data_IF_203912167490
#
_entry.id   IF_203912167490
#
_cell.length_a   1.000
_cell.length_b   1.000
_cell.length_c   1.000
_cell.angle_alpha   90.00
_cell.angle_beta   90.00
_cell.angle_gamma   90.00
#
_symmetry.space_group_name_H-M   'P 1'
#
loop_
_entity.id
_entity.type
_entity.pdbx_description
1 polymer ?
#
# COMPACT_ATOMS: atom_id res chain seq x y z
N UNK A 1 41.38 27.87 40.28
CA UNK A 1 39.81 28.22 39.98
C UNK A 1 39.32 27.95 38.52
N UNK A 2 38.82 26.86 38.39
CA UNK A 2 39.12 26.18 36.79
C UNK A 2 37.36 26.16 36.73
N UNK A 3 36.78 26.90 35.67
CA UNK A 3 35.34 27.24 35.70
C UNK A 3 35.36 26.11 34.98
N UNK A 4 34.19 24.52 35.43
CA UNK A 4 33.79 24.22 34.88
C UNK A 4 32.33 24.61 34.04
N UNK A 5 32.12 24.51 32.57
CA UNK A 5 30.93 25.07 32.03
C UNK A 5 30.22 23.84 31.81
N UNK A 6 29.12 24.43 32.35
CA UNK A 6 28.16 23.50 32.59
C UNK A 6 27.62 22.44 31.14
N UNK A 7 27.12 21.37 31.34
CA UNK A 7 27.34 20.40 30.46
C UNK A 7 26.08 21.08 29.64
N UNK A 8 25.97 20.54 28.30
CA UNK A 8 24.57 21.22 27.67
C UNK A 8 23.62 20.06 28.17
N UNK A 9 22.51 20.45 27.99
CA UNK A 9 21.39 19.30 28.58
C UNK A 9 21.08 18.84 27.01
N UNK A 10 20.82 17.51 27.18
CA UNK A 10 20.48 16.82 25.58
C UNK A 10 19.27 17.55 24.96
N UNK A 11 19.48 17.89 23.53
CA UNK A 11 18.45 18.13 22.89
C UNK A 11 17.14 17.77 23.34
N UNK A 12 16.34 18.01 23.31
CA UNK A 12 14.52 17.43 23.84
C UNK A 12 14.50 16.55 21.70
N UNK A 13 14.47 15.58 21.80
CA UNK A 13 14.33 15.23 20.50
C UNK A 13 12.96 15.15 20.39
N UNK A 14 12.86 16.35 19.38
CA UNK A 14 11.37 16.29 18.44
C UNK A 14 10.77 15.17 18.01
N UNK A 15 9.97 14.46 18.17
CA UNK A 15 9.65 13.42 17.57
C UNK A 15 9.27 13.71 15.95
N UNK A 16 9.82 13.41 15.42
CA UNK A 16 9.75 13.33 13.65
C UNK A 16 8.20 13.41 13.39
N UNK A 17 7.48 14.09 12.33
CA UNK A 17 6.26 14.21 11.84
C UNK A 17 6.52 13.03 11.02
N UNK A 18 4.97 12.56 11.12
CA UNK A 18 4.57 11.48 9.47
C UNK A 18 4.09 11.82 8.47
N UNK A 19 5.12 11.62 7.45
CA UNK A 19 4.75 11.86 5.95
C UNK A 19 3.93 10.82 5.31
N UNK A 20 2.94 11.15 4.19
CA UNK A 20 2.98 9.90 3.69
C UNK A 20 3.55 10.28 1.83
N UNK A 21 3.87 9.38 1.09
CA UNK A 21 4.10 9.13 -0.34
C UNK A 21 3.77 8.29 -0.80
N UNK A 22 3.03 8.48 -2.36
CA UNK A 22 2.29 7.64 -3.02
C UNK A 22 3.16 8.45 -4.67
N UNK A 23 4.28 7.21 -4.52
CA UNK A 23 4.73 7.02 -6.19
C UNK A 23 3.39 7.10 -7.15
N UNK A 24 3.00 7.57 -8.15
CA UNK A 24 2.43 7.65 -8.97
C UNK A 24 2.65 7.83 -10.31
N UNK A 25 3.84 7.89 -10.86
CA UNK A 25 4.28 8.53 -11.72
C UNK A 25 4.31 6.78 -12.85
N UNK A 26 3.51 5.72 -12.49
CA UNK A 26 3.77 4.52 -13.42
C UNK A 26 3.10 4.19 -14.62
N UNK A 27 3.08 3.80 -15.66
CA UNK A 27 1.97 3.96 -17.24
C UNK A 27 1.54 2.63 -16.93
N UNK A 28 1.80 2.02 -15.67
CA UNK A 28 0.93 0.43 -15.58
C UNK A 28 0.34 -0.24 -16.55
N UNK A 29 1.63 -0.45 -17.94
CA UNK A 29 1.79 -1.29 -18.86
C UNK A 29 0.89 -3.11 -18.71
N UNK A 30 1.03 -3.41 -17.48
CA UNK A 30 1.04 -4.90 -17.65
C UNK A 30 -0.84 -5.08 -17.51
N UNK A 31 -1.60 -4.09 -16.95
CA UNK A 31 -2.82 -4.09 -16.77
C UNK A 31 -3.78 -4.56 -17.77
N UNK A 32 -2.97 -3.64 -19.17
CA UNK A 32 -3.32 -3.62 -20.97
C UNK A 32 -3.38 -4.26 -21.47
N UNK A 33 -2.47 -5.73 -21.29
CA UNK A 33 -2.10 -6.51 -22.33
C UNK A 33 -2.83 -7.99 -22.12
N UNK A 34 -3.58 -7.41 -20.97
CA UNK A 34 -5.35 -8.79 -21.17
C UNK A 34 -6.43 -8.40 -21.86
N UNK A 35 -6.82 -7.43 -22.31
CA UNK A 35 -8.12 -7.18 -22.81
C UNK A 35 -7.70 -7.26 -24.08
N UNK A 36 -7.10 -8.68 -24.86
CA UNK A 36 -6.89 -8.32 -25.79
C UNK A 36 -7.81 -10.18 -26.23
N UNK A 37 -9.37 -9.91 -26.71
CA UNK A 37 -10.00 -11.31 -26.94
C UNK A 37 -9.61 -12.20 -27.73
N UNK A 38 -9.67 -13.21 -27.20
CA UNK A 38 -8.92 -14.44 -28.30
C UNK A 38 -10.10 -14.93 -29.13
N UNK A 39 -10.03 -14.94 -30.17
CA UNK A 39 -10.46 -15.31 -31.46
C UNK A 39 -11.69 -15.03 -31.76
N UNK A 40 -12.04 -13.65 -32.90
CA UNK A 40 -13.11 -13.63 -33.56
C UNK A 40 -12.98 -12.63 -34.42
N UNK A 41 -12.66 -12.61 -35.76
CA UNK A 41 -12.49 -11.69 -37.02
C UNK A 41 -13.88 -11.01 -37.32
N UNK A 42 -13.43 -9.67 -36.89
CA UNK A 42 -14.60 -8.91 -37.30
C UNK A 42 -13.69 -7.35 -37.11
N UNK A 43 -14.49 -7.26 -38.73
CA UNK A 43 -13.65 -5.94 -39.53
C UNK A 43 -13.83 -4.72 -38.57
N UNK A 44 -12.54 -3.69 -39.15
CA UNK A 44 -12.05 -2.46 -38.73
C UNK A 44 -12.88 -1.73 -38.67
N UNK A 45 -13.99 -0.93 -37.45
CA UNK A 45 -14.55 0.02 -37.37
C UNK A 45 -13.42 0.67 -36.85
N UNK A 46 -13.22 2.24 -37.07
CA UNK A 46 -12.07 2.86 -36.88
C UNK A 46 -12.06 2.73 -35.64
N UNK A 47 -10.92 2.30 -34.90
CA UNK A 47 -11.11 2.19 -33.24
C UNK A 47 -9.73 3.34 -33.14
N UNK A 48 -10.84 4.32 -32.52
CA UNK A 48 -10.25 5.75 -31.84
C UNK A 48 -9.44 4.58 -30.92
N UNK A 49 -7.63 5.27 -30.69
CA UNK A 49 -7.20 4.66 -29.83
C UNK A 49 -8.35 5.65 -28.54
N UNK A 50 -8.73 4.60 -27.35
CA UNK A 50 -9.11 5.32 -25.88
C UNK A 50 -7.99 5.62 -25.61
N UNK A 51 -8.39 7.21 -24.95
CA UNK A 51 -7.24 7.71 -24.46
C UNK A 51 -6.60 6.60 -23.52
N UNK A 52 -5.34 6.09 -23.35
CA UNK A 52 -4.36 5.01 -22.55
C UNK A 52 -3.88 5.68 -21.22
N UNK A 53 -5.14 5.48 -19.92
CA UNK A 53 -5.65 6.64 -18.69
C UNK A 53 -4.04 5.30 -18.17
N UNK A 54 -3.26 5.99 -17.25
CA UNK A 54 -2.61 5.26 -16.43
C UNK A 54 -3.21 4.28 -15.35
N UNK A 55 -2.98 3.29 -15.04
CA UNK A 55 -3.72 2.15 -14.14
C UNK A 55 -4.38 2.84 -12.91
N UNK A 56 -3.06 3.46 -12.08
CA UNK A 56 -3.69 3.79 -10.84
C UNK A 56 -4.99 4.91 -10.74
N UNK A 57 -5.07 5.84 -12.13
CA UNK A 57 -6.26 6.12 -12.91
C UNK A 57 -7.54 5.48 -13.09
N UNK A 58 -7.31 4.20 -13.32
CA UNK A 58 -8.94 3.52 -13.48
C UNK A 58 -9.71 3.60 -12.51
N UNK A 59 -10.92 3.40 -12.79
CA UNK A 59 -12.25 3.23 -11.70
C UNK A 59 -12.13 1.88 -11.22
N UNK A 60 -11.81 1.85 -9.83
CA UNK A 60 -12.70 1.02 -8.81
C UNK A 60 -13.97 1.40 -7.83
N UNK A 61 -14.53 0.55 -8.15
CA UNK A 61 -15.92 0.50 -7.17
C UNK A 61 -16.41 2.56 -7.59
N UNK A 62 -16.31 2.73 -8.42
CA UNK A 62 -16.97 4.46 -9.44
C UNK A 62 -15.68 5.40 -9.00
N UNK A 63 -14.49 4.99 -8.47
CA UNK A 63 -13.83 5.87 -7.90
C UNK A 63 -12.23 5.62 -8.59
N UNK A 64 -11.51 6.71 -9.36
CA UNK A 64 -10.22 6.46 -9.50
C UNK A 64 -9.54 5.25 -8.37
N UNK A 65 -8.49 4.83 -9.09
CA UNK A 65 -8.51 3.31 -7.80
C UNK A 65 -7.14 4.40 -7.11
N UNK A 66 -6.36 5.54 -7.48
CA UNK A 66 -5.26 6.07 -5.95
C UNK A 66 -6.63 6.81 -4.88
N UNK A 67 -7.26 7.51 -5.23
CA UNK A 67 -8.26 7.96 -4.84
C UNK A 67 -8.84 7.19 -3.45
N UNK A 68 -9.20 5.71 -3.28
CA UNK A 68 -9.07 4.70 -2.46
C UNK A 68 -7.99 4.83 -1.68
N UNK A 69 -6.68 4.97 -2.03
CA UNK A 69 -5.84 4.88 -1.57
C UNK A 69 -5.93 6.60 -0.55
N UNK A 70 -5.35 7.59 -1.51
CA UNK A 70 -5.65 8.90 -0.46
C UNK A 70 -6.63 8.87 0.59
N UNK A 71 -7.51 8.45 0.47
CA UNK A 71 -8.94 8.65 1.20
C UNK A 71 -8.27 7.39 2.84
N UNK A 72 -7.86 6.62 2.76
CA UNK A 72 -7.29 6.16 3.71
C UNK A 72 -5.83 6.65 4.83
N UNK A 73 -5.36 7.57 3.93
CA UNK A 73 -4.42 7.96 4.00
C UNK A 73 -4.74 9.25 5.17
N UNK A 74 -5.65 10.17 4.35
CA UNK A 74 -6.41 11.39 4.70
C UNK A 74 -7.14 11.03 6.17
N UNK A 75 -7.58 9.76 6.55
CA UNK A 75 -8.12 9.31 7.35
C UNK A 75 -7.57 9.26 8.54
N UNK A 76 -5.69 9.09 8.63
CA UNK A 76 -4.71 9.20 9.53
C UNK A 76 -4.49 10.97 10.24
N UNK A 77 -4.88 10.96 11.55
CA UNK A 77 -5.06 12.04 11.76
C UNK A 77 -3.46 12.71 12.34
N UNK A 78 -2.34 11.54 12.20
CA UNK A 78 -1.08 11.67 13.01
C UNK A 78 -0.09 12.18 11.42
N UNK A 79 -0.87 12.05 10.03
CA UNK A 79 0.26 12.50 8.89
C UNK A 79 -0.32 14.10 8.56
N UNK A 80 1.22 14.67 9.00
CA UNK A 80 1.13 16.19 8.32
C UNK A 80 0.77 16.40 7.19
N UNK A 81 0.53 15.48 6.21
CA UNK A 81 0.47 15.53 4.94
C UNK A 81 0.68 14.57 4.11
N UNK A 82 -0.04 14.05 2.59
CA UNK A 82 0.55 13.02 2.12
C UNK A 82 1.18 13.84 0.50
N UNK A 83 1.92 13.39 -0.06
CA UNK A 83 2.88 13.64 -1.38
C UNK A 83 2.55 12.39 -2.22
N UNK A 84 1.85 13.04 -3.83
CA UNK A 84 1.50 12.29 -4.78
C UNK A 84 2.62 12.59 -5.75
N UNK A 85 3.60 11.63 -6.07
CA UNK A 85 4.70 11.45 -6.78
C UNK A 85 3.97 11.77 -8.20
N UNK A 86 3.59 12.32 -9.16
CA UNK A 86 3.09 12.45 -10.32
C UNK A 86 4.12 12.38 -11.43
N UNK A 87 4.30 11.63 -12.95
CA UNK A 87 5.08 12.33 -13.63
C UNK A 87 5.19 13.62 -14.22
N UNK A 88 5.91 14.34 -14.77
CA UNK A 88 5.73 15.65 -15.11
C UNK A 88 4.80 15.52 -16.41
N UNK A 89 4.19 16.60 -16.62
CA UNK A 89 2.95 16.90 -17.20
C UNK A 89 1.61 16.08 -16.99
N UNK A 90 1.30 15.48 -15.77
CA UNK A 90 0.10 14.60 -15.17
C UNK A 90 -0.37 15.38 -14.68
N UNK A 91 -2.01 16.29 -15.37
CA UNK A 91 -2.91 17.00 -14.62
C UNK A 91 -4.01 15.78 -14.14
N UNK A 92 -3.77 15.15 -13.83
CA UNK A 92 -4.97 14.03 -13.07
C UNK A 92 -5.61 14.97 -11.49
N UNK A 93 -4.70 15.46 -11.11
CA UNK A 93 -5.01 16.16 -9.84
C UNK A 93 -5.30 17.45 -9.60
N UNK A 94 -5.41 18.13 -10.81
CA UNK A 94 -5.82 19.66 -10.97
C UNK A 94 -7.36 19.52 -10.63
N UNK A 95 -8.29 18.38 -10.94
CA UNK A 95 -9.33 18.42 -10.78
C UNK A 95 -9.63 17.52 -9.30
N UNK A 96 -8.54 17.48 -8.72
CA UNK A 96 -9.17 17.21 -6.90
C UNK A 96 -8.28 17.06 -6.25
N UNK A 97 -8.50 18.51 -5.90
CA UNK A 97 -7.78 18.99 -5.26
C UNK A 97 -8.46 18.71 -3.77
N UNK A 98 -7.74 18.66 -2.27
CA UNK A 98 -7.79 18.02 -1.30
C UNK A 98 -6.59 18.54 0.17
N UNK A 99 -6.98 19.07 1.36
CA UNK A 99 -6.19 19.52 2.13
C UNK A 99 -5.46 18.42 2.86
N UNK A 100 -5.55 16.97 2.46
CA UNK A 100 -4.71 15.90 3.12
C UNK A 100 -3.59 15.87 2.15
N UNK A 101 -3.80 15.73 0.84
CA UNK A 101 -2.68 15.32 -0.27
C UNK A 101 -2.19 16.49 -1.27
N UNK A 102 -1.15 16.55 -1.52
CA UNK A 102 -0.22 17.52 -2.62
C UNK A 102 0.00 16.32 -3.71
N UNK A 103 0.02 17.15 -5.54
CA UNK A 103 0.78 16.19 -6.33
C UNK A 103 1.69 17.33 -6.66
N UNK A 104 3.29 16.33 -6.47
CA UNK A 104 4.12 17.05 -7.32
C UNK A 104 4.61 16.28 -8.51
N UNK A 105 5.05 16.77 -9.66
CA UNK A 105 5.53 16.14 -10.98
C UNK A 105 6.93 16.04 -10.96
N UNK A 106 7.40 14.83 -9.64
CA UNK A 106 8.33 14.67 -9.39
C UNK A 106 8.90 13.42 -9.93
N UNK A 107 7.89 12.34 -10.42
CA UNK A 107 8.12 11.08 -10.89
C UNK A 107 9.37 10.85 -11.60
N UNK A 108 10.15 9.97 -11.18
CA UNK A 108 11.34 9.35 -12.06
C UNK A 108 10.90 8.20 -13.20
N UNK A 109 12.35 7.92 -13.98
CA UNK A 109 11.99 6.52 -14.68
C UNK A 109 11.79 5.52 -14.07
N UNK A 110 12.12 4.99 -12.51
CA UNK A 110 11.51 3.76 -12.26
C UNK A 110 11.01 3.88 -11.07
N UNK A 111 10.45 3.32 -10.27
CA UNK A 111 9.62 3.56 -9.35
C UNK A 111 10.89 3.77 -7.94
N UNK A 112 12.01 3.45 -8.19
CA UNK A 112 12.64 4.04 -6.75
C UNK A 112 13.06 5.11 -7.43
N UNK A 113 13.65 6.17 -8.54
CA UNK A 113 13.80 7.37 -8.92
C UNK A 113 12.14 8.09 -8.08
N UNK A 114 10.98 7.75 -8.56
CA UNK A 114 10.12 8.28 -8.03
C UNK A 114 9.69 8.46 -6.40
N UNK A 115 10.13 7.73 -5.93
CA UNK A 115 10.56 7.69 -4.54
C UNK A 115 11.47 8.61 -4.04
N UNK A 116 12.45 8.57 -4.63
CA UNK A 116 13.82 9.53 -4.25
C UNK A 116 13.22 10.86 -4.83
N UNK A 117 12.91 11.33 -5.88
CA UNK A 117 11.89 12.51 -6.36
C UNK A 117 11.05 13.09 -5.11
N UNK A 118 10.03 12.27 -4.64
CA UNK A 118 9.32 12.70 -3.74
C UNK A 118 9.91 12.68 -2.72
N UNK A 119 10.68 11.75 -1.92
CA UNK A 119 11.46 12.43 -0.57
C UNK A 119 12.64 13.56 -0.73
N UNK A 120 13.47 14.24 -1.73
CA UNK A 120 13.65 15.45 -2.25
C UNK A 120 12.26 16.60 -1.90
N UNK A 121 11.38 16.23 -2.92
CA UNK A 121 9.95 17.19 -2.80
C UNK A 121 9.49 17.61 -1.09
N UNK A 122 9.36 16.31 -0.34
CA UNK A 122 9.36 16.53 1.00
C UNK A 122 10.22 17.40 1.41
N UNK A 123 11.24 17.57 1.50
CA UNK A 123 12.83 17.86 2.00
C UNK A 123 12.25 19.30 1.96
N UNK A 124 12.16 19.61 0.37
CA UNK A 124 12.12 20.83 -0.28
C UNK A 124 10.97 21.63 0.29
N UNK A 125 10.03 21.02 1.09
CA UNK A 125 8.62 21.44 1.87
C UNK A 125 8.64 21.29 3.46
N UNK A 126 10.24 21.18 3.59
CA UNK A 126 10.52 21.56 5.29
C UNK A 126 10.60 20.28 6.08
N UNK A 127 10.36 18.99 5.12
CA UNK A 127 10.11 17.23 6.14
C UNK A 127 12.22 17.49 6.67
N UNK A 128 11.99 17.40 7.42
CA UNK A 128 13.26 16.73 8.11
C UNK A 128 14.53 15.34 7.78
N UNK A 129 15.08 15.21 8.03
CA UNK A 129 15.88 13.89 7.64
C UNK A 129 15.38 12.88 8.01
N UNK A 130 15.12 13.83 9.94
CA UNK A 130 14.39 12.41 11.06
C UNK A 130 13.31 12.53 10.91
N UNK A 131 12.15 12.98 9.85
CA UNK A 131 10.88 12.87 9.88
C UNK A 131 11.03 11.58 9.48
N UNK A 132 9.23 11.00 9.82
CA UNK A 132 8.51 9.69 9.20
C UNK A 132 8.31 9.89 7.67
N UNK A 133 8.37 8.77 6.67
CA UNK A 133 7.95 8.45 5.45
C UNK A 133 7.13 7.24 5.59
N UNK A 134 5.58 7.64 4.93
CA UNK A 134 5.14 5.86 4.68
C UNK A 134 4.82 5.93 3.41
N UNK A 135 6.08 5.17 2.83
CA UNK A 135 5.68 5.28 1.26
C UNK A 135 4.42 3.85 0.74
N UNK A 136 3.76 4.45 0.11
CA UNK A 136 2.73 3.45 -0.38
C UNK A 136 2.48 3.38 -1.26
N UNK A 137 2.27 1.97 -2.35
CA UNK A 137 1.34 1.48 -3.94
C UNK A 137 0.02 2.18 -3.98
N UNK A 138 -0.15 3.32 -5.12
CA UNK A 138 -1.36 3.59 -5.30
C UNK A 138 -2.23 2.38 -6.14
N UNK A 139 -1.27 1.37 -6.02
CA UNK A 139 -2.09 0.39 -6.74
C UNK A 139 -2.88 -0.56 -5.54
N UNK A 140 -2.35 -0.49 -4.29
CA UNK A 140 -2.93 -1.40 -3.14
C UNK A 140 -4.14 -0.41 -2.53
N UNK A 141 -5.31 -0.22 -3.42
CA UNK A 141 -6.07 0.66 -3.13
C UNK A 141 -7.17 0.37 -2.01
N UNK A 142 -7.02 -1.02 -1.52
CA UNK A 142 -7.31 -1.23 -0.29
C UNK A 142 -7.03 -1.34 1.23
N UNK A 143 -5.79 -0.81 1.25
CA UNK A 143 -5.14 -0.28 2.81
C UNK A 143 -6.32 0.27 3.72
N UNK A 144 -5.99 0.29 4.96
CA UNK A 144 -7.31 0.81 5.72
C UNK A 144 -6.12 2.34 6.85
N UNK A 145 -7.05 2.86 7.22
CA UNK A 145 -6.64 4.00 7.88
C UNK A 145 -5.97 2.85 9.75
N UNK A 146 -6.48 1.79 9.71
CA UNK A 146 -5.88 1.23 11.03
C UNK A 146 -5.23 0.58 10.47
N UNK A 147 -4.74 -0.03 9.30
CA UNK A 147 -3.16 -0.34 8.58
C UNK A 147 -2.12 0.73 8.93
N UNK A 148 -2.57 1.82 8.67
CA UNK A 148 -1.47 2.44 8.55
C UNK A 148 -0.94 2.77 9.86
N UNK A 149 -1.92 2.98 10.53
CA UNK A 149 -2.09 3.59 11.75
C UNK A 149 -1.58 2.27 12.68
N UNK A 150 -1.45 0.98 12.68
CA UNK A 150 -0.52 -0.08 13.52
C UNK A 150 0.76 0.06 13.12
N UNK A 151 1.31 0.83 11.61
CA UNK A 151 2.64 0.15 11.16
C UNK A 151 3.33 1.76 11.83
N UNK A 152 2.85 3.03 12.37
CA UNK A 152 3.29 3.72 12.69
C UNK A 152 3.26 3.50 14.57
N UNK A 153 2.61 2.73 14.92
CA UNK A 153 2.30 2.12 16.50
C UNK A 153 3.55 1.72 16.42
N UNK A 154 4.20 0.62 15.56
CA UNK A 154 4.96 -0.55 15.91
C UNK A 154 6.57 0.11 15.50
N UNK A 155 6.68 0.89 14.43
CA UNK A 155 8.01 1.68 14.25
C UNK A 155 8.38 2.74 14.78
N UNK A 156 7.20 3.88 15.31
CA UNK A 156 7.75 5.14 15.70
C UNK A 156 8.76 4.78 16.30
N UNK A 157 9.33 4.13 16.75
CA UNK A 157 10.15 4.26 18.42
C UNK A 157 11.29 3.19 17.95
N UNK A 158 11.31 2.36 16.33
CA UNK A 158 12.19 1.47 16.19
C UNK A 158 13.13 2.36 15.12
N UNK A 159 14.30 1.52 15.47
CA UNK A 159 15.68 2.45 15.10
C UNK A 159 16.19 2.39 13.56
N UNK A 160 15.36 1.51 12.90
CA UNK A 160 14.86 1.30 11.19
C UNK A 160 14.18 1.65 10.97
N UNK A 161 12.44 0.88 11.28
CA UNK A 161 11.26 1.20 10.41
C UNK A 161 10.90 -0.19 10.03
N UNK A 162 10.00 0.02 9.20
CA UNK A 162 9.59 -1.19 9.23
C UNK A 162 8.29 -1.17 7.50
N UNK A 163 7.82 -2.43 7.20
CA UNK A 163 6.90 -2.65 6.61
C UNK A 163 5.54 -3.17 6.79
N UNK A 164 4.49 -2.73 6.19
CA UNK A 164 3.08 -4.52 6.54
C UNK A 164 4.02 -5.08 5.49
N UNK A 165 3.36 -6.70 5.88
CA UNK A 165 3.37 -7.68 5.17
C UNK A 165 2.64 -8.64 5.56
N UNK A 166 2.25 -9.69 4.83
CA UNK A 166 1.78 -10.76 5.09
C UNK A 166 2.37 -12.09 4.96
N UNK A 167 1.99 -13.20 5.81
CA UNK A 167 2.33 -14.52 5.95
C UNK A 167 2.26 -15.19 5.21
N UNK A 168 2.92 -16.15 4.34
CA UNK A 168 2.57 -16.58 2.84
C UNK A 168 1.37 -18.10 3.29
N UNK A 169 0.68 -17.99 3.03
CA UNK A 169 -0.78 -19.29 3.15
C UNK A 169 -0.22 -20.65 2.13
N UNK A 170 -0.20 -20.13 1.18
CA UNK A 170 0.15 -21.00 -0.23
C UNK A 170 1.38 -22.14 -0.24
N UNK A 171 1.63 -23.03 -0.91
CA UNK A 171 3.05 -23.56 -0.78
C UNK A 171 3.36 -23.51 -1.89
N UNK A 172 4.59 -22.49 -1.48
CA UNK A 172 5.89 -22.03 -2.66
C UNK A 172 6.31 -22.88 -3.53
N UNK A 173 6.66 -22.60 -4.56
CA UNK A 173 7.27 -23.57 -5.74
C UNK A 173 8.45 -22.95 -6.52
N UNK A 174 9.32 -23.54 -6.59
CA UNK A 174 10.14 -23.17 -8.10
C UNK A 174 9.60 -23.22 -9.03
N UNK A 175 10.19 -22.67 -10.24
CA UNK A 175 9.94 -23.18 -11.73
C UNK A 175 10.66 -23.55 -12.16
N UNK A 176 10.94 -24.20 -13.51
CA UNK A 176 11.81 -24.32 -14.75
C UNK A 176 11.20 -24.42 -15.89
N UNK A 177 11.79 -23.72 -16.92
CA UNK A 177 11.27 -24.47 -17.92
C UNK A 177 11.41 -26.17 -18.37
N UNK A 178 10.58 -26.86 -19.50
CA UNK A 178 10.53 -28.19 -19.48
C UNK A 178 9.32 -28.60 -20.59
N UNK A 179 9.37 -29.59 -21.01
CA UNK A 179 8.76 -30.46 -21.95
C UNK A 179 6.95 -29.89 -21.84
N UNK A 180 6.62 -28.94 -22.67
CA UNK A 180 4.69 -28.92 -22.61
C UNK A 180 4.77 -27.81 -21.72
N UNK A 181 5.86 -26.90 -21.53
CA UNK A 181 5.59 -25.83 -20.41
C UNK A 181 6.49 -25.38 -19.47
N UNK A 182 6.30 -24.67 -18.59
CA UNK A 182 6.67 -24.43 -16.76
C UNK A 182 6.56 -25.47 -16.01
N UNK A 183 7.52 -26.00 -15.34
CA UNK A 183 7.20 -27.54 -14.46
C UNK A 183 7.61 -27.12 -13.07
N UNK A 184 7.27 -27.39 -11.61
CA UNK A 184 8.24 -27.33 -10.93
C UNK A 184 9.59 -27.57 -10.30
N UNK A 185 10.30 -27.16 -10.04
CA UNK A 185 11.82 -27.47 -10.16
C UNK A 185 11.92 -28.06 -8.74
N UNK A 186 11.25 -27.27 -7.22
CA UNK A 186 11.19 -27.69 -6.02
C UNK A 186 10.30 -26.53 -4.98
N UNK A 187 9.77 -27.55 -3.86
CA UNK A 187 9.28 -26.84 -2.94
C UNK A 187 10.11 -26.19 -2.26
N UNK A 188 9.33 -24.96 -1.99
CA UNK A 188 10.19 -23.96 -0.92
C UNK A 188 9.49 -24.14 0.48
N UNK A 189 10.65 -23.94 1.50
CA UNK A 189 9.79 -23.85 2.98
C UNK A 189 9.22 -22.57 3.30
N UNK A 190 7.93 -22.24 3.17
CA UNK A 190 7.61 -21.14 3.83
C UNK A 190 7.15 -20.62 5.17
N UNK A 191 7.74 -21.16 5.75
CA UNK A 191 7.59 -21.27 7.17
C UNK A 191 7.74 -19.44 8.07
N UNK A 192 8.91 -19.30 7.33
CA UNK A 192 9.45 -17.88 7.60
C UNK A 192 9.20 -16.81 6.32
N UNK A 193 8.66 -17.16 5.22
CA UNK A 193 8.57 -16.68 4.26
C UNK A 193 7.11 -15.28 4.20
N UNK A 194 7.38 -14.12 3.96
CA UNK A 194 6.32 -13.06 4.06
C UNK A 194 6.06 -12.44 3.12
N UNK A 195 5.55 -11.81 1.74
CA UNK A 195 4.83 -10.97 1.01
C UNK A 195 4.97 -9.61 1.55
N UNK A 196 5.91 -8.95 1.14
CA UNK A 196 6.14 -7.39 1.57
C UNK A 196 5.21 -6.99 1.16
N UNK A 197 4.44 -5.72 1.96
CA UNK A 197 3.35 -5.44 1.16
C UNK A 197 3.97 -3.62 1.35
N UNK A 198 2.78 -2.67 1.45
CA UNK A 198 3.05 -1.06 1.68
C UNK A 198 1.64 -0.91 2.31
N UNK A 199 1.80 0.23 3.17
CA UNK A 199 3.07 1.14 3.36
C UNK A 199 3.77 0.74 4.03
N UNK A 200 5.55 0.93 3.67
CA UNK A 200 6.75 0.45 4.23
C UNK A 200 7.33 2.32 4.86
N UNK A 201 7.40 2.04 5.80
CA UNK A 201 8.25 3.54 7.03
C UNK A 201 9.29 3.30 7.18
N UNK A 202 10.00 4.72 6.75
CA UNK A 202 11.28 4.73 7.08
C UNK A 202 11.84 6.32 7.74
N UNK A 203 12.91 6.39 8.41
CA UNK A 203 13.03 8.11 8.40
C UNK A 203 13.72 8.36 7.22
N UNK A 204 13.48 9.46 7.05
CA UNK A 204 13.44 10.27 5.12
C UNK A 204 14.77 10.36 4.87
N UNK A 205 15.74 10.83 5.26
CA UNK A 205 16.98 10.60 5.61
C UNK A 205 18.19 9.16 5.22
N UNK A 206 18.01 8.72 6.30
CA UNK A 206 18.25 6.80 5.90
C UNK A 206 17.55 6.51 4.84
N UNK A 207 16.34 6.48 4.22
CA UNK A 207 16.39 6.10 3.27
C UNK A 207 16.80 6.38 2.03
N UNK A 208 16.42 8.08 2.10
CA UNK A 208 17.11 8.59 0.60
C UNK A 208 18.40 8.16 0.48
N UNK A 209 19.30 8.06 1.57
CA UNK A 209 20.43 7.73 1.02
C UNK A 209 20.92 5.77 1.00
N UNK A 210 19.94 4.95 1.38
CA UNK A 210 19.51 4.05 0.93
C UNK A 210 19.00 3.46 -0.87
N UNK A 211 17.84 4.60 -1.11
CA UNK A 211 17.74 4.54 -2.41
C UNK A 211 18.75 5.63 -3.57
N UNK A 212 19.85 6.32 -2.74
CA UNK A 212 20.59 6.56 -3.81
C UNK A 212 21.73 5.74 -3.95
N UNK A 213 22.29 4.70 -2.87
CA UNK A 213 23.12 3.72 -2.87
C UNK A 213 22.83 2.54 -4.05
N UNK A 214 21.62 2.08 -3.85
CA UNK A 214 21.23 0.36 -4.58
C UNK A 214 20.74 1.21 -5.70
N UNK A 215 20.21 2.32 -6.49
CA UNK A 215 19.32 2.88 -7.63
C UNK A 215 18.20 2.36 -7.91
N UNK A 216 18.14 1.81 -9.29
CA UNK A 216 17.23 1.06 -10.32
C UNK A 216 17.07 -0.30 -9.74
N UNK A 217 17.94 -1.09 -8.81
CA UNK A 217 18.32 -2.38 -8.33
C UNK A 217 17.18 -2.54 -7.24
N UNK A 218 16.91 -1.79 -6.18
CA UNK A 218 15.80 -1.24 -5.51
C UNK A 218 14.42 -1.93 -5.98
N UNK A 219 14.19 -2.92 -5.13
CA UNK A 219 12.51 -3.48 -5.28
C UNK A 219 11.51 -3.17 -4.32
N UNK A 220 12.06 -2.51 -3.84
CA UNK A 220 10.96 -1.60 -2.56
C UNK A 220 11.76 -0.94 -1.93
N UNK A 221 11.43 -0.16 -0.47
CA UNK A 221 12.00 0.78 0.19
C UNK A 221 12.96 -0.46 1.23
N UNK A 222 11.99 -1.52 1.84
CA UNK A 222 12.60 -2.76 2.60
C UNK A 222 13.82 -3.13 1.92
N UNK A 223 14.13 -3.04 0.78
CA UNK A 223 15.19 -3.88 0.08
C UNK A 223 16.58 -2.99 -0.05
N UNK A 224 16.01 -1.50 -0.43
CA UNK A 224 17.37 -0.92 -0.13
C UNK A 224 18.09 -0.77 1.20
N UNK A 225 16.71 -0.30 2.37
CA UNK A 225 17.49 -0.78 3.53
C UNK A 225 18.53 -2.00 3.95
N UNK A 226 18.02 -2.94 3.12
CA UNK A 226 18.37 -4.34 3.51
C UNK A 226 19.81 -4.24 2.89
N UNK A 227 20.11 -3.27 1.61
CA UNK A 227 21.57 -3.36 1.36
C UNK A 227 22.22 -2.41 2.02
N UNK A 228 21.81 -1.59 3.15
CA UNK A 228 22.84 -0.97 3.97
C UNK A 228 22.94 -1.56 5.13
N UNK A 229 22.45 -2.54 5.29
CA UNK A 229 22.90 -3.93 6.50
C UNK A 229 21.54 -3.82 7.78
N UNK A 230 20.71 -2.78 7.56
CA UNK A 230 19.55 -2.86 8.08
C UNK A 230 18.23 -4.05 8.12
N UNK A 231 18.09 -4.27 9.19
CA UNK A 231 16.59 -5.27 9.00
C UNK A 231 15.30 -4.69 9.64
N UNK A 232 14.46 -4.07 8.15
CA UNK A 232 13.12 -3.56 8.50
C UNK A 232 12.22 -4.33 9.53
N UNK A 233 11.31 -3.88 10.31
CA UNK A 233 10.48 -4.72 10.93
C UNK A 233 8.72 -5.11 9.80
N UNK A 234 9.19 -6.52 10.06
CA UNK A 234 7.32 -6.71 9.26
C UNK A 234 6.52 -7.02 10.45
N UNK A 235 5.14 -5.98 9.93
CA UNK A 235 4.10 -5.53 10.63
C UNK A 235 3.11 -6.44 10.10
N UNK A 236 2.22 -7.15 11.28
CA UNK A 236 0.96 -7.77 10.01
C UNK A 236 0.28 -6.54 9.24
N UNK A 237 0.06 -7.17 7.94
CA UNK A 237 -0.87 -6.17 7.00
C UNK A 237 -2.16 -7.26 7.09
N UNK A 238 -1.93 -8.11 5.60
CA UNK A 238 -3.68 -8.63 5.85
C UNK A 238 -3.74 -8.93 4.16
N UNK A 239 -4.59 -10.34 3.59
CA UNK A 239 -4.86 -10.67 2.55
C UNK A 239 -5.25 -9.51 1.47
N UNK A 240 -6.23 -8.79 2.19
CA UNK A 240 -6.91 -7.66 1.29
C UNK A 240 -6.30 -6.51 1.09
N UNK A 241 -5.43 -6.44 1.67
CA UNK A 241 -3.66 -5.37 1.09
C UNK A 241 -3.32 -5.71 -0.10
N UNK A 242 -3.78 -6.85 -1.14
CA UNK A 242 -3.32 -6.75 -2.00
C UNK A 242 -3.27 -5.69 -3.37
N UNK A 243 -2.12 -5.96 -3.96
CA UNK A 243 -1.46 -4.88 -4.90
C UNK A 243 -2.38 -5.15 -6.19
N UNK A 244 -3.41 -4.48 -6.97
CA UNK A 244 -4.17 -4.54 -8.06
C UNK A 244 -3.20 -4.63 -9.41
N UNK A 245 -2.54 -5.86 -9.80
CA UNK A 245 -1.91 -5.96 -11.19
C UNK A 245 -2.53 -6.45 -12.13
N UNK A 246 -3.64 -7.27 -12.46
CA UNK A 246 -3.77 -7.60 -13.59
C UNK A 246 -5.80 -7.72 -13.60
N UNK A 247 -6.52 -7.57 -14.22
CA UNK A 247 -7.57 -7.60 -14.74
C UNK A 247 -8.44 -8.01 -13.43
N UNK A 248 -8.02 -9.46 -13.43
CA UNK A 248 -9.20 -9.98 -12.35
C UNK A 248 -9.11 -9.14 -10.90
N UNK A 249 -7.95 -8.58 -10.48
CA UNK A 249 -7.40 -7.83 -9.48
C UNK A 249 -9.08 -6.84 -8.83
N UNK A 250 -9.35 -6.42 -10.34
CA UNK A 250 -10.18 -4.95 -10.26
C UNK A 250 -11.27 -5.68 -9.45
N UNK A 251 -11.92 -6.70 -9.71
CA UNK A 251 -13.26 -7.16 -9.44
C UNK A 251 -12.99 -7.74 -8.42
N UNK A 252 -11.94 -8.32 -7.52
CA UNK A 252 -11.68 -8.63 -6.41
C UNK A 252 -11.52 -7.20 -5.53
N UNK A 253 -10.88 -6.30 -5.85
CA UNK A 253 -11.29 -5.13 -5.27
C UNK A 253 -12.36 -4.33 -5.08
N UNK A 254 -13.34 -4.11 -6.13
CA UNK A 254 -14.54 -3.91 -5.98
C UNK A 254 -15.71 -4.44 -5.16
N UNK A 255 -14.93 -5.92 -5.08
CA UNK A 255 -16.10 -6.57 -4.24
C UNK A 255 -16.06 -6.23 -2.93
N UNK A 256 -14.33 -5.90 -2.42
CA UNK A 256 -14.08 -5.66 -0.92
C UNK A 256 -14.35 -4.43 -0.84
N UNK A 257 -14.48 -3.61 -1.41
CA UNK A 257 -15.05 -1.94 -1.01
C UNK A 257 -16.30 -2.07 -0.79
N UNK A 258 -17.05 -2.83 -1.71
CA UNK A 258 -18.42 -3.08 -1.61
C UNK A 258 -19.13 -3.48 -0.28
N UNK A 259 -18.10 -4.71 -0.03
CA UNK A 259 -18.74 -5.73 1.62
C UNK A 259 -18.56 -4.40 2.91
N UNK A 260 -17.04 -3.89 2.71
CA UNK A 260 -16.89 -1.90 3.45
C UNK A 260 -17.81 -1.52 3.46
N UNK A 261 -18.34 -1.29 2.20
CA UNK A 261 -19.36 -0.06 2.52
C UNK A 261 -20.81 -0.24 3.45
N UNK A 262 -20.97 -2.18 2.65
CA UNK A 262 -22.32 -2.24 2.99
C UNK A 262 -22.44 -2.36 4.86
N UNK A 263 -21.17 -2.83 4.92
CA UNK A 263 -21.01 -3.12 6.79
C UNK A 263 -20.80 -1.86 7.69
N UNK A 264 -20.08 -0.45 7.04
CA UNK A 264 -20.57 0.83 7.34
C UNK A 264 -21.97 1.10 7.29
N UNK A 265 -22.67 0.40 6.34
CA UNK A 265 -23.97 1.17 6.55
C UNK A 265 -24.69 0.01 7.44
N UNK A 266 -24.50 -1.04 7.63
CA UNK A 266 -25.56 -1.98 8.73
C UNK A 266 -24.99 -1.19 10.24
N UNK A 267 -23.56 -0.87 10.31
CA UNK A 267 -23.01 -0.22 11.53
C UNK A 267 -24.07 1.01 11.85
N UNK A 268 -23.80 1.66 11.15
CA UNK A 268 -24.59 3.33 10.83
C UNK A 268 -26.45 2.86 11.47
N UNK A 269 -26.98 2.16 10.77
CA UNK A 269 -28.71 2.51 10.40
C UNK A 269 -29.03 1.01 10.76
N UNK A 270 -28.27 0.01 10.82
CA UNK A 270 -28.91 -0.87 11.82
C UNK A 270 -28.88 -1.23 13.19
N UNK A 271 -29.30 0.05 13.65
CA UNK A 271 -29.18 -0.08 15.03
C UNK A 271 -30.43 -1.56 15.58
N UNK A 272 -30.35 -1.93 16.58
CA UNK A 272 -30.64 -2.79 17.93
C UNK A 272 -31.50 -3.70 17.21
N UNK A 273 -30.43 -4.96 16.47
CA UNK A 273 -31.51 -6.26 16.43
C UNK A 273 -30.57 -7.45 17.19
N UNK A 274 -29.64 -7.37 18.15
CA UNK A 274 -29.30 -8.23 18.65
C UNK A 274 -29.66 -8.48 20.50
N UNK A 275 -30.94 -7.97 20.88
CA UNK A 275 -31.90 -8.41 22.19
C UNK A 275 -33.13 -9.58 21.47
N UNK A 276 -33.13 -10.18 20.97
CA UNK A 276 -34.39 -10.77 20.75
C UNK A 276 -33.93 -12.35 20.19
N UNK A 277 -34.55 -13.42 21.04
CA UNK A 277 -34.55 -14.74 20.83
C UNK A 277 -33.09 -15.44 20.89
N UNK A 278 -32.73 -15.98 22.14
CA UNK A 278 -32.46 -16.89 22.71
C UNK A 278 -33.77 -18.06 23.50
N UNK A 279 -34.43 -17.98 23.25
CA UNK A 279 -34.98 -18.81 23.74
C UNK A 279 -35.04 -20.19 23.67
N UNK A 280 -34.92 -21.29 24.67
CA UNK A 280 -34.14 -22.73 24.61
C UNK A 280 -35.60 -23.57 24.23
N UNK A 281 -35.55 -24.02 23.11
CA UNK A 281 -36.30 -25.44 22.40
C UNK A 281 -36.50 -26.26 23.56
N UNK A 282 -37.36 -26.63 24.06
CA UNK A 282 -38.01 -27.52 24.59
C UNK A 282 -38.10 -28.67 23.83
N UNK A 283 -37.30 -29.63 24.37
CA UNK A 283 -37.13 -31.03 24.02
C UNK A 283 -38.66 -31.45 23.94
N UNK A 284 -39.01 -31.89 22.92
CA UNK A 284 -40.64 -32.75 23.11
C UNK A 284 -40.26 -34.12 22.52
N UNK A 285 -39.32 -34.83 23.31
CA UNK A 285 -39.87 -36.62 23.40
C UNK A 285 -40.55 -36.84 24.59
N UNK A 286 -41.71 -37.21 24.42
CA UNK A 286 -42.49 -37.85 25.38
C UNK A 286 -42.49 -39.42 24.26
N UNK A 287 -42.18 -40.43 25.59
CA UNK A 287 -42.11 -41.77 25.40
C UNK A 287 -43.45 -42.26 25.05
N UNK A 288 -43.89 -43.18 24.21
CA UNK A 288 -44.92 -44.02 24.08
C UNK A 288 -44.33 -45.44 23.99
N UNK A 289 -44.49 -46.11 25.35
CA UNK A 289 -44.50 -47.76 25.62
C UNK A 289 -45.65 -48.29 25.06
N UNK A 290 -45.59 -48.92 24.19
CA UNK A 290 -46.65 -50.04 23.96
C UNK A 290 -46.74 -51.31 22.90
#
# INVERSE_FOLDING_TARGET
MTDLLPASAPARHVPGRFWGLVPCAGTGTRAVRAAAPAGGAVQPKQYQPKQYQPKQYQPVAGLPMVLHTLAAFAGVARLAGTLVAVAPGDGFFDGHPHPAFFAVPCGGATRADTVLGGLKALQARGAAEDDWVLVHDAARCLVTTAQIDALIDACQHDGVGGLLAHKLADTLKTATDGPGGVRVASTVDRSDKWLAQTPQMFRIGPLRRALEHVGAAATDEASAMEAMGLRPRLVPGGAQNFKVTYPDDFALAEAVLAQRMHGATLERFGGDRGAAASEPAKTLFSHRTQ
#
